data_IF_331480640170
#
_entry.id   IF_331480640170
#
_cell.length_a   1.000
_cell.length_b   1.000
_cell.length_c   1.000
_cell.angle_alpha   90.00
_cell.angle_beta   90.00
_cell.angle_gamma   90.00
#
_symmetry.space_group_name_H-M   'P 1'
#
loop_
_entity.id
_entity.type
_entity.pdbx_description
1 polymer ?
#
# COMPACT_ATOMS: atom_id res chain seq x y z
N UNK A 1 37.39 16.75 15.76
CA UNK A 1 37.22 17.13 14.48
C UNK A 1 35.94 16.76 13.41
N UNK A 2 34.73 17.37 13.69
CA UNK A 2 33.15 17.50 13.14
C UNK A 2 33.35 18.39 11.33
N UNK A 3 33.16 17.76 10.62
CA UNK A 3 32.34 18.45 9.51
C UNK A 3 31.48 18.71 9.22
N UNK A 4 31.06 19.84 8.99
CA UNK A 4 29.85 20.27 8.71
C UNK A 4 29.44 20.20 7.27
N UNK A 5 28.86 19.12 6.82
CA UNK A 5 28.56 19.38 5.80
C UNK A 5 27.13 19.50 5.40
N UNK A 6 27.05 21.23 5.37
CA UNK A 6 25.50 22.00 4.88
C UNK A 6 26.04 22.27 3.43
N UNK A 7 24.78 21.24 2.80
CA UNK A 7 24.43 21.50 1.30
C UNK A 7 22.88 21.69 1.59
N UNK A 8 23.15 22.80 0.46
CA UNK A 8 22.09 23.52 -0.31
C UNK A 8 20.73 23.54 0.05
N UNK A 9 20.01 24.97 0.54
CA UNK A 9 19.24 26.01 0.15
C UNK A 9 18.15 25.71 -1.14
N UNK A 10 17.20 25.47 -1.01
CA UNK A 10 16.46 25.85 -2.23
C UNK A 10 15.75 25.22 -3.79
N UNK A 11 14.72 24.99 -3.33
CA UNK A 11 14.25 24.75 -4.36
C UNK A 11 12.50 23.99 -4.24
N UNK A 12 12.04 24.57 -3.17
CA UNK A 12 10.93 24.13 -2.55
C UNK A 12 9.62 24.28 -3.72
N UNK A 13 8.79 23.45 -3.90
CA UNK A 13 7.71 23.68 -4.41
C UNK A 13 6.71 22.51 -5.12
N UNK A 14 7.57 21.78 -5.56
CA UNK A 14 6.43 20.53 -7.00
C UNK A 14 7.42 19.09 -6.04
N UNK A 15 8.48 19.13 -5.89
CA UNK A 15 8.98 17.82 -5.62
C UNK A 15 8.68 17.08 -3.66
N UNK A 16 8.02 18.58 -3.25
CA UNK A 16 7.70 18.27 -1.57
C UNK A 16 6.33 17.50 -1.35
N UNK A 17 5.74 18.14 -2.43
CA UNK A 17 4.02 17.75 -2.63
C UNK A 17 3.69 16.48 -3.36
N UNK A 18 4.65 15.88 -3.78
CA UNK A 18 4.44 14.24 -4.80
C UNK A 18 4.81 13.22 -3.28
N UNK A 19 3.68 12.59 -2.93
CA UNK A 19 3.75 11.39 -1.39
C UNK A 19 4.74 10.49 -2.04
N UNK A 20 5.55 9.83 -1.52
CA UNK A 20 5.35 8.55 -1.84
C UNK A 20 4.79 7.79 -1.93
N UNK A 21 4.74 7.19 -3.39
CA UNK A 21 3.64 6.72 -4.57
C UNK A 21 3.21 5.22 -3.85
N UNK A 22 4.27 4.64 -3.12
CA UNK A 22 4.35 3.46 -2.16
C UNK A 22 4.55 3.86 -1.23
N UNK A 23 3.64 3.01 -0.43
CA UNK A 23 4.24 2.59 1.74
C UNK A 23 4.14 1.18 1.84
N UNK A 24 4.29 0.65 2.80
CA UNK A 24 3.74 -0.31 3.96
C UNK A 24 2.40 -0.02 4.10
N UNK A 25 1.61 -1.36 3.78
CA UNK A 25 0.10 -1.51 4.03
C UNK A 25 0.06 -1.40 5.48
N UNK A 26 -1.28 -0.95 5.60
CA UNK A 26 -1.71 -0.91 7.14
C UNK A 26 -2.87 -1.65 7.48
N UNK A 27 -3.35 -2.22 8.41
CA UNK A 27 -4.56 -2.94 8.91
C UNK A 27 -6.09 -1.80 8.80
N UNK A 28 -5.70 -0.54 8.81
CA UNK A 28 -6.49 0.47 8.12
C UNK A 28 -7.17 0.74 6.91
N UNK A 29 -5.97 0.06 5.82
CA UNK A 29 -6.47 0.09 4.47
C UNK A 29 -7.32 -0.97 3.80
N UNK A 30 -7.52 -1.89 4.54
CA UNK A 30 -8.31 -3.22 4.50
C UNK A 30 -9.83 -2.60 3.80
N UNK A 31 -10.51 -2.04 4.20
CA UNK A 31 -11.63 -1.51 3.58
C UNK A 31 -11.61 -0.69 2.24
N UNK A 32 -10.64 0.00 2.34
CA UNK A 32 -10.20 0.50 0.92
C UNK A 32 -9.66 -0.60 -0.14
N UNK A 33 -8.99 -1.52 0.10
CA UNK A 33 -8.61 -2.74 -0.93
C UNK A 33 -9.90 -3.45 -0.79
N UNK A 34 -10.60 -3.40 -0.07
CA UNK A 34 -12.11 -4.82 -0.78
C UNK A 34 -13.25 -3.38 -1.77
N UNK A 35 -13.07 -2.40 -1.32
CA UNK A 35 -13.88 -1.84 -2.39
C UNK A 35 -12.76 -1.57 -3.91
N UNK A 36 -11.67 -1.67 -3.78
CA UNK A 36 -11.29 -1.50 -4.95
C UNK A 36 -11.24 -2.77 -5.66
N UNK A 37 -11.04 -3.85 -4.52
CA UNK A 37 -10.70 -5.11 -5.41
C UNK A 37 -12.56 -5.56 -5.78
N UNK A 38 -13.16 -4.82 -5.29
CA UNK A 38 -14.75 -5.33 -6.24
C UNK A 38 -14.88 -4.36 -7.15
N UNK A 39 -14.11 -3.17 -6.95
CA UNK A 39 -14.50 -2.14 -8.26
C UNK A 39 -13.78 -2.67 -9.58
N UNK A 40 -12.56 -3.78 -9.15
CA UNK A 40 -11.77 -4.12 -10.00
C UNK A 40 -12.22 -5.69 -10.31
N UNK A 41 -13.21 -5.87 -9.73
CA UNK A 41 -13.16 -7.96 -10.30
C UNK A 41 -13.59 -7.87 -12.04
N UNK A 42 -14.49 -7.15 -12.39
CA UNK A 42 -14.36 -7.83 -13.86
C UNK A 42 -13.37 -7.62 -14.74
N UNK A 43 -12.16 -7.14 -14.65
CA UNK A 43 -10.97 -6.65 -15.04
C UNK A 43 -10.00 -7.40 -14.30
N UNK A 44 -9.90 -8.11 -13.04
CA UNK A 44 -9.14 -9.19 -12.56
C UNK A 44 -9.63 -10.25 -12.83
N UNK A 45 -10.98 -10.85 -12.82
CA UNK A 45 -11.66 -11.94 -13.24
C UNK A 45 -10.94 -13.34 -14.07
N UNK A 46 -10.01 -12.92 -15.30
CA UNK A 46 -10.01 -13.84 -15.89
C UNK A 46 -8.11 -14.56 -15.33
N UNK A 47 -8.07 -13.23 -14.63
CA UNK A 47 -6.77 -13.85 -13.78
C UNK A 47 -6.47 -14.28 -12.45
N UNK A 48 -7.45 -13.86 -12.02
CA UNK A 48 -7.66 -13.87 -10.42
C UNK A 48 -7.69 -15.71 -9.87
N UNK A 49 -7.10 -15.83 -9.21
CA UNK A 49 -7.35 -17.39 -8.57
C UNK A 49 -8.28 -17.36 -7.58
N UNK A 50 -8.87 -18.53 -7.66
CA UNK A 50 -10.46 -19.02 -7.30
C UNK A 50 -9.69 -18.69 -5.43
N UNK A 51 -10.26 -17.85 -4.78
CA UNK A 51 -10.14 -18.01 -3.39
C UNK A 51 -11.37 -18.05 -2.51
N UNK A 52 -11.44 -17.94 -1.24
CA UNK A 52 -12.19 -17.70 -0.22
C UNK A 52 -13.33 -16.41 -0.95
N UNK A 53 -14.80 -16.70 -0.71
CA UNK A 53 -15.94 -15.71 -1.59
C UNK A 53 -15.53 -14.78 -0.46
N UNK A 54 -14.51 -14.33 1.08
CA UNK A 54 -14.43 -13.82 1.97
C UNK A 54 -13.32 -12.68 1.89
N UNK A 55 -12.61 -12.93 0.38
CA UNK A 55 -11.53 -12.33 0.25
C UNK A 55 -11.85 -10.88 -0.70
N UNK A 56 -13.29 -11.01 -1.23
CA UNK A 56 -12.95 -9.72 -1.52
C UNK A 56 -14.02 -8.83 -0.25
N UNK A 57 -14.35 -9.19 0.91
CA UNK A 57 -14.76 -8.21 1.81
C UNK A 57 -13.74 -7.52 2.92
N UNK A 58 -14.21 -6.54 3.54
CA UNK A 58 -13.23 -5.83 4.37
C UNK A 58 -12.36 -6.24 5.60
N UNK A 59 -13.35 -7.69 5.70
CA UNK A 59 -12.79 -8.96 7.08
C UNK A 59 -11.92 -9.58 6.41
N UNK A 60 -12.12 -9.95 5.25
CA UNK A 60 -11.04 -11.15 4.70
C UNK A 60 -9.54 -10.30 4.48
N UNK A 61 -9.97 -8.82 3.54
CA UNK A 61 -8.64 -8.01 3.22
C UNK A 61 -7.71 -7.86 4.85
N UNK A 62 -8.28 -7.44 5.62
CA UNK A 62 -8.32 -7.41 6.91
C UNK A 62 -6.79 -8.66 7.20
N UNK A 63 -7.92 -10.07 7.08
CA UNK A 63 -6.98 -11.22 7.69
C UNK A 63 -5.77 -11.29 6.69
N UNK A 64 -5.59 -11.38 5.43
CA UNK A 64 -4.72 -11.18 4.72
C UNK A 64 -3.71 -9.90 4.70
N UNK A 65 -4.06 -9.15 5.30
CA UNK A 65 -3.33 -8.22 5.34
C UNK A 65 -2.23 -8.49 7.13
N UNK A 66 -3.09 -9.18 7.83
CA UNK A 66 -2.57 -9.67 9.19
C UNK A 66 -1.54 -10.19 8.68
N UNK A 67 -1.52 -11.47 8.02
CA UNK A 67 -1.27 -12.52 7.76
C UNK A 67 0.24 -11.93 6.68
N UNK A 68 0.09 -11.17 5.82
CA UNK A 68 0.72 -10.47 4.90
C UNK A 68 2.06 -8.98 6.01
N UNK A 69 1.86 -8.78 7.07
CA UNK A 69 2.32 -7.93 7.46
C UNK A 69 3.25 -8.86 8.62
N UNK A 70 2.30 -10.24 9.28
CA UNK A 70 3.01 -11.00 9.33
C UNK A 70 4.61 -11.26 9.31
N UNK A 71 4.23 -12.12 7.54
CA UNK A 71 5.13 -12.47 7.02
C UNK A 71 6.47 -11.44 6.96
N UNK A 72 6.24 -10.17 6.85
CA UNK A 72 7.32 -8.99 6.35
C UNK A 72 8.10 -8.74 7.88
N UNK A 73 7.60 -9.15 9.31
CA UNK A 73 8.30 -9.33 10.23
C UNK A 73 8.80 -10.53 10.24
N UNK A 74 8.93 -11.11 9.68
CA UNK A 74 9.67 -12.62 9.52
C UNK A 74 10.75 -12.38 8.10
N UNK A 75 10.72 -11.29 7.57
CA UNK A 75 11.12 -10.84 6.40
C UNK A 75 11.52 -11.56 4.92
N UNK A 76 9.97 -12.40 4.74
CA UNK A 76 9.11 -13.09 3.72
C UNK A 76 8.45 -12.56 2.84
N UNK A 77 8.49 -11.28 2.84
CA UNK A 77 7.87 -10.44 1.88
C UNK A 77 8.02 -9.06 1.97
N UNK A 78 6.98 -8.12 1.12
CA UNK A 78 7.28 -6.20 1.81
C UNK A 78 5.61 -6.15 1.13
N UNK A 79 5.20 -6.07 1.47
CA UNK A 79 3.04 -5.99 1.66
C UNK A 79 3.17 -4.22 1.30
N UNK A 80 2.90 -3.93 -0.38
CA UNK A 80 3.36 -2.87 -0.78
C UNK A 80 1.96 -2.20 -1.28
N UNK A 81 1.26 -1.17 -0.74
CA UNK A 81 0.43 -0.21 -1.83
C UNK A 81 0.86 0.92 -3.02
N UNK A 82 0.26 0.79 -3.37
CA UNK A 82 0.46 1.75 -4.46
C UNK A 82 -0.88 2.75 -4.20
N UNK A 83 -0.73 4.47 -4.13
CA UNK A 83 -1.22 5.44 -3.55
C UNK A 83 -1.28 6.39 -4.33
N UNK A 84 -2.41 7.20 -4.22
CA UNK A 84 -3.19 8.15 -5.20
C UNK A 84 -2.26 9.40 -4.52
N UNK A 85 -2.75 10.39 -5.36
CA UNK A 85 -1.94 11.86 -4.93
C UNK A 85 -2.30 12.50 -3.82
N UNK A 86 -3.50 11.62 -2.73
CA UNK A 86 -4.11 12.11 -1.52
C UNK A 86 -3.53 10.86 -0.98
N UNK A 87 -3.08 9.90 -1.05
CA UNK A 87 -2.11 9.22 -0.09
C UNK A 87 -3.04 7.89 0.20
N UNK A 88 -4.31 8.00 -0.63
CA UNK A 88 -5.46 6.86 -0.48
C UNK A 88 -4.66 5.58 -0.98
N UNK A 89 -5.15 4.54 -0.66
CA UNK A 89 -4.82 2.97 -1.00
C UNK A 89 -5.15 3.45 -2.66
N UNK A 90 -5.05 3.05 -3.76
CA UNK A 90 -5.35 2.87 -5.12
C UNK A 90 -4.69 1.78 -6.06
#
# INVERSE_FOLDING_TARGET
>A
MGRPSSCGTGRSGILDAVPDRIRLLTLDDAPALSALRLASRPHLAPWDPIRNPDHDTAAGQRADLEAALAQHTQGQGVPLAILDDDGSVA
#
